data_IF_170473779656
#
_entry.id   IF_170473779656
#
_cell.length_a   1.000
_cell.length_b   1.000
_cell.length_c   1.000
_cell.angle_alpha   90.00
_cell.angle_beta   90.00
_cell.angle_gamma   90.00
#
_symmetry.space_group_name_H-M   'P 1'
#
loop_
_entity.id
_entity.type
_entity.pdbx_description
1 polymer ?
#
# COMPACT_ATOMS: atom_id res chain seq x y z
N UNK A 1 -3.68 -15.56 13.29
CA UNK A 1 -3.67 -14.01 12.70
C UNK A 1 -1.69 -13.99 12.06
N UNK A 2 -1.82 -14.74 11.17
CA UNK A 2 -0.34 -14.57 10.49
C UNK A 2 -0.10 -13.68 10.33
N UNK A 3 0.39 -12.83 10.90
CA UNK A 3 1.37 -11.60 10.57
C UNK A 3 2.19 -11.79 9.82
N UNK A 4 2.23 -12.00 8.27
CA UNK A 4 3.68 -11.76 7.86
C UNK A 4 4.25 -10.25 7.32
N UNK A 5 4.71 -9.64 7.72
CA UNK A 5 4.78 -8.34 7.67
C UNK A 5 6.07 -8.66 6.94
N UNK A 6 6.54 -7.78 5.47
CA UNK A 6 7.59 -7.82 4.44
C UNK A 6 8.24 -6.45 4.53
N UNK A 7 10.07 -6.49 4.42
CA UNK A 7 10.24 -5.30 3.95
C UNK A 7 10.35 -4.89 2.25
N UNK A 8 9.81 -4.02 2.09
CA UNK A 8 10.08 -3.47 0.79
C UNK A 8 11.33 -2.73 -0.19
N UNK A 9 12.29 -3.03 -0.86
CA UNK A 9 13.48 -2.36 -1.22
C UNK A 9 12.65 -1.07 -2.15
N UNK A 10 12.95 -0.05 -2.13
CA UNK A 10 12.38 0.84 -2.82
C UNK A 10 13.86 1.77 -3.48
N UNK A 11 13.77 2.03 -4.92
CA UNK A 11 14.77 2.86 -5.58
C UNK A 11 14.67 4.35 -4.83
N UNK A 12 13.25 4.66 -4.53
CA UNK A 12 12.83 6.03 -4.36
C UNK A 12 12.10 6.18 -3.61
N UNK A 13 12.19 7.07 -2.91
CA UNK A 13 11.43 7.52 -2.03
C UNK A 13 10.63 9.38 -2.21
N UNK A 14 9.49 9.57 -2.00
CA UNK A 14 8.23 9.07 -1.72
C UNK A 14 7.79 8.03 -2.90
N UNK A 15 7.38 7.28 -2.75
CA UNK A 15 6.43 6.47 -3.26
C UNK A 15 5.36 6.36 -3.45
N UNK A 16 4.34 6.37 -4.47
CA UNK A 16 2.81 6.51 -4.55
C UNK A 16 2.04 5.18 -3.79
N UNK A 17 1.26 5.39 -2.46
CA UNK A 17 0.24 3.83 -1.79
C UNK A 17 0.15 2.58 -3.28
N UNK A 18 -0.38 3.06 -4.33
CA UNK A 18 -0.63 2.12 -4.95
C UNK A 18 0.27 1.53 -6.02
N UNK A 19 0.95 2.19 -5.70
CA UNK A 19 2.44 1.27 -6.67
C UNK A 19 2.66 0.21 -5.34
N UNK A 20 2.57 0.53 -4.20
CA UNK A 20 3.32 -0.48 -3.22
C UNK A 20 2.91 -1.63 -3.28
N UNK A 21 1.19 -1.69 -3.52
CA UNK A 21 -0.14 -2.76 -3.56
C UNK A 21 0.77 -3.41 -4.97
N UNK A 22 0.87 -2.75 -6.16
CA UNK A 22 1.59 -3.44 -7.34
C UNK A 22 2.76 -4.37 -6.99
N UNK A 23 3.70 -3.34 -6.68
CA UNK A 23 5.12 -4.19 -6.44
C UNK A 23 4.94 -5.85 -5.58
N UNK A 24 3.87 -5.55 -4.16
CA UNK A 24 3.83 -6.47 -3.79
C UNK A 24 2.86 -7.73 -4.19
N UNK A 25 2.39 -7.37 -5.87
CA UNK A 25 1.34 -8.15 -6.04
C UNK A 25 0.17 -8.29 -5.33
N UNK A 26 -0.45 -7.80 -5.00
CA UNK A 26 -1.48 -7.31 -3.76
C UNK A 26 -3.04 -6.86 -4.75
N UNK A 27 -2.47 -6.16 -6.12
CA UNK A 27 -3.44 -6.34 -6.72
C UNK A 27 -2.99 -6.27 -7.87
N UNK A 28 -3.75 -7.67 -9.23
CA UNK A 28 -3.62 -7.45 -10.39
C UNK A 28 -3.12 -6.23 -11.52
N UNK A 29 -3.77 -5.00 -11.04
CA UNK A 29 -3.52 -3.96 -12.18
C UNK A 29 -3.47 -2.80 -11.28
N UNK A 30 -2.63 -1.73 -11.80
CA UNK A 30 -3.33 -0.45 -11.10
C UNK A 30 -4.22 0.11 -10.96
N UNK A 31 -5.64 -0.47 -11.77
CA UNK A 31 -6.50 0.13 -11.31
C UNK A 31 -7.29 -0.70 -10.22
N UNK A 32 -7.07 -2.06 -10.31
CA UNK A 32 -7.71 -2.51 -8.81
C UNK A 32 -7.15 -1.90 -7.88
N UNK A 33 -5.84 -1.67 -7.67
CA UNK A 33 -4.89 -1.12 -6.39
C UNK A 33 -5.39 0.53 -5.88
N UNK A 34 -6.18 1.21 -6.94
CA UNK A 34 -6.84 1.85 -6.82
C UNK A 34 -8.16 2.14 -6.11
N UNK A 35 -8.35 1.01 -6.62
CA UNK A 35 -10.49 0.39 -6.06
C UNK A 35 -10.12 0.16 -4.55
N UNK A 36 -9.40 -0.52 -4.31
CA UNK A 36 -9.40 -1.33 -3.01
C UNK A 36 -8.26 -0.59 -1.70
N UNK A 37 -7.92 0.53 -2.22
CA UNK A 37 -7.41 2.00 -1.83
C UNK A 37 -8.74 2.55 -1.54
N UNK A 38 -9.56 2.58 -2.33
CA UNK A 38 -10.65 3.75 -2.32
C UNK A 38 -11.84 3.38 -1.50
N UNK A 39 -12.36 1.86 -1.60
CA UNK A 39 -12.60 1.15 -0.56
C UNK A 39 -12.14 1.16 0.77
N UNK A 40 -11.27 1.55 0.90
CA UNK A 40 -10.99 1.80 2.85
C UNK A 40 -10.50 0.30 2.80
N UNK A 41 -10.16 -0.76 2.46
CA UNK A 41 -9.20 -1.80 2.05
C UNK A 41 -7.88 -2.25 2.62
N UNK A 42 -7.06 -0.41 2.58
CA UNK A 42 -5.65 -0.07 3.06
C UNK A 42 -5.38 0.53 4.47
N UNK A 43 -4.81 0.27 4.80
CA UNK A 43 -4.22 0.79 6.33
C UNK A 43 -2.73 1.44 6.01
N UNK A 44 -2.53 2.95 6.33
CA UNK A 44 -1.33 3.11 6.81
C UNK A 44 -1.01 3.47 7.61
N UNK A 45 -0.02 2.70 8.60
CA UNK A 45 0.36 3.14 10.31
C UNK A 45 -1.52 3.16 10.87
N UNK A 46 -1.86 1.87 10.70
CA UNK A 46 -3.14 1.59 11.54
C UNK A 46 -4.64 2.44 10.98
N UNK A 47 -3.99 3.28 9.87
CA UNK A 47 -5.15 4.56 9.56
C UNK A 47 -5.85 3.91 8.46
N UNK A 48 -6.83 3.54 8.33
CA UNK A 48 -7.74 3.81 6.84
C UNK A 48 -7.27 4.62 5.84
N UNK A 49 -6.55 4.34 4.80
CA UNK A 49 -5.99 5.09 4.02
C UNK A 49 -7.07 5.46 2.79
N UNK A 50 -7.27 6.25 1.88
CA UNK A 50 -8.59 6.13 0.78
C UNK A 50 -7.87 7.19 0.06
N UNK A 51 -6.41 7.98 -0.04
CA UNK A 51 -5.75 8.23 -0.82
C UNK A 51 -4.50 7.62 -1.84
N UNK A 52 -4.93 6.93 -2.95
CA UNK A 52 -4.77 6.29 -3.92
C UNK A 52 -3.21 6.69 -4.19
N UNK A 53 -2.70 8.00 -3.85
CA UNK A 53 -1.37 8.58 -4.38
C UNK A 53 -0.32 9.47 -3.35
N UNK A 54 -0.79 8.47 -1.88
CA UNK A 54 -0.66 9.17 -0.87
C UNK A 54 0.96 8.74 -0.69
N UNK A 55 1.42 9.83 -0.43
CA UNK A 55 3.27 9.82 -0.78
C UNK A 55 3.75 8.73 0.72
N UNK A 56 4.27 7.54 0.52
CA UNK A 56 4.77 6.54 1.41
C UNK A 56 6.03 6.64 1.43
N UNK A 57 7.07 7.11 2.92
CA UNK A 57 7.92 7.26 3.01
C UNK A 57 8.62 5.57 3.48
N UNK A 58 10.04 5.41 3.78
CA UNK A 58 10.69 4.65 4.67
C UNK A 58 9.91 4.53 6.00
N UNK A 59 9.90 3.36 6.77
CA UNK A 59 9.00 3.13 7.81
C UNK A 59 7.98 3.03 7.97
N UNK A 60 6.90 3.70 7.35
CA UNK A 60 5.29 3.68 7.05
C UNK A 60 5.15 2.38 7.10
N UNK A 61 4.26 1.76 7.66
CA UNK A 61 3.59 0.11 7.72
C UNK A 61 2.48 0.40 6.64
N UNK A 62 2.53 -0.24 5.29
CA UNK A 62 1.04 -0.47 4.85
C UNK A 62 0.43 -2.10 5.35
N UNK A 63 -0.72 -2.30 5.39
CA UNK A 63 -1.45 -2.83 5.72
C UNK A 63 -2.84 -3.20 5.19
N UNK A 64 -3.11 -4.35 4.28
CA UNK A 64 -3.87 -4.74 3.50
C UNK A 64 -4.67 -6.02 3.75
N UNK A 65 -6.15 -5.33 3.65
CA UNK A 65 -7.24 -6.65 4.10
C UNK A 65 -8.16 -7.76 3.38
#
# INVERSE_FOLDING_TARGET
MNEHARVIDIDREPIELYKILKIENLAQSGGEAKHVIADGFVRVNGVVETRKRKKILSGDLVEFE
#
